data_IF_347286176627
#
_entry.id   IF_347286176627
#
_cell.length_a   1.000
_cell.length_b   1.000
_cell.length_c   1.000
_cell.angle_alpha   90.00
_cell.angle_beta   90.00
_cell.angle_gamma   90.00
#
_symmetry.space_group_name_H-M   'P 1'
#
loop_
_entity.id
_entity.type
_entity.pdbx_description
1 polymer ?
#
# COMPACT_ATOMS: atom_id res chain seq x y z
N UNK A 1 5.82 9.91 -24.38
CA UNK A 1 4.42 10.37 -24.08
C UNK A 1 3.26 10.35 -22.86
N UNK A 2 3.34 11.61 -22.53
CA UNK A 2 2.85 12.02 -21.00
C UNK A 2 1.72 11.74 -20.88
N UNK A 3 1.58 10.85 -19.88
CA UNK A 3 0.03 10.48 -18.77
C UNK A 3 -0.30 9.23 -19.09
N UNK A 4 0.87 8.14 -19.34
CA UNK A 4 1.03 6.67 -19.26
C UNK A 4 0.97 6.03 -18.00
N UNK A 5 -0.14 5.73 -17.37
CA UNK A 5 0.10 5.25 -15.62
C UNK A 5 1.05 4.27 -15.62
N UNK A 6 1.77 4.21 -14.82
CA UNK A 6 2.99 3.50 -14.01
C UNK A 6 2.56 2.62 -12.96
N UNK A 7 2.83 1.59 -12.81
CA UNK A 7 3.03 0.51 -11.46
C UNK A 7 4.08 0.86 -10.38
N UNK A 8 3.62 0.91 -8.90
CA UNK A 8 4.07 1.23 -8.16
C UNK A 8 4.71 -0.52 -7.24
N UNK A 9 5.83 -0.86 -6.96
CA UNK A 9 6.13 -2.16 -6.23
C UNK A 9 6.96 -2.10 -5.17
N UNK A 10 6.31 -2.91 -4.20
CA UNK A 10 6.70 -2.65 -2.69
C UNK A 10 7.61 -4.42 -2.85
N UNK A 11 8.27 -4.21 -1.91
CA UNK A 11 9.08 -5.96 -1.15
C UNK A 11 8.77 -5.75 0.00
N UNK A 12 8.85 -6.53 0.68
CA UNK A 12 7.87 -6.54 1.74
C UNK A 12 8.36 -7.98 2.52
N UNK A 13 9.10 -7.84 3.53
CA UNK A 13 9.98 -9.00 4.10
C UNK A 13 9.17 -9.22 5.64
N UNK A 14 8.49 -10.67 5.99
CA UNK A 14 8.24 -10.66 7.16
C UNK A 14 9.49 -11.10 8.02
N UNK A 15 9.60 -10.16 9.38
CA UNK A 15 10.65 -10.04 10.43
C UNK A 15 10.52 -11.08 11.84
N UNK A 16 8.42 -11.47 11.96
CA UNK A 16 8.56 -12.08 12.57
C UNK A 16 7.19 -13.35 12.79
N UNK A 17 6.99 -13.93 13.22
CA UNK A 17 5.85 -14.99 13.25
C UNK A 17 4.33 -14.04 13.39
N UNK A 18 3.28 -14.41 13.03
CA UNK A 18 2.03 -14.26 13.39
C UNK A 18 1.38 -13.41 12.05
N UNK A 19 -0.26 -12.79 12.07
CA UNK A 19 -0.79 -12.05 10.94
C UNK A 19 -0.09 -10.62 11.25
N UNK A 20 0.38 -10.51 10.00
CA UNK A 20 1.06 -9.15 9.60
C UNK A 20 0.03 -8.08 8.71
N UNK A 21 -0.19 -6.95 8.79
CA UNK A 21 -1.50 -6.21 8.05
C UNK A 21 -0.82 -4.93 8.10
N UNK A 22 -0.47 -4.63 6.45
CA UNK A 22 -0.27 -3.57 5.51
C UNK A 22 -1.10 -2.87 5.15
N UNK A 23 -1.00 -1.64 5.43
CA UNK A 23 -2.12 -0.59 4.54
C UNK A 23 -1.67 0.54 3.85
N UNK A 24 -2.23 0.71 3.07
CA UNK A 24 -1.54 1.35 1.85
C UNK A 24 -3.19 2.59 1.22
N UNK A 25 -2.98 3.58 0.89
CA UNK A 25 -3.90 4.94 0.58
C UNK A 25 -2.99 5.68 -1.15
N UNK A 26 -3.76 5.58 -1.46
CA UNK A 26 -3.69 6.19 -3.09
C UNK A 26 -4.05 7.51 -3.19
N UNK A 27 -2.86 8.03 -3.22
CA UNK A 27 -3.27 9.60 -2.43
C UNK A 27 -1.68 10.54 -2.97
N UNK A 28 -1.35 11.83 -3.15
CA UNK A 28 -0.47 12.62 -3.49
C UNK A 28 -0.10 12.85 -2.46
N UNK A 29 1.37 12.42 -2.02
CA UNK A 29 2.11 12.39 -0.67
C UNK A 29 1.87 13.84 0.21
N UNK A 30 1.51 14.86 -0.38
CA UNK A 30 1.43 16.28 0.00
C UNK A 30 0.24 16.56 0.62
N UNK A 31 -0.84 16.29 -0.37
CA UNK A 31 -2.45 16.69 -0.20
C UNK A 31 -2.65 15.80 1.04
N UNK A 32 -3.72 16.23 2.09
CA UNK A 32 -4.38 15.62 3.42
C UNK A 32 -5.11 14.75 2.68
N UNK A 33 -5.24 13.46 3.82
CA UNK A 33 -6.32 12.49 3.29
C UNK A 33 -8.00 13.30 2.77
N UNK A 34 -8.83 13.39 2.53
CA UNK A 34 -10.14 13.16 1.85
C UNK A 34 -11.24 12.26 2.44
N UNK A 35 -10.92 11.09 2.37
CA UNK A 35 -11.63 10.18 2.82
C UNK A 35 -11.94 9.06 1.71
N UNK A 36 -12.02 9.61 0.52
CA UNK A 36 -12.47 9.09 -0.90
C UNK A 36 -11.04 8.46 -1.35
N UNK A 37 -10.24 8.47 -0.76
CA UNK A 37 -9.29 7.37 -1.73
C UNK A 37 -9.51 5.92 -1.50
N UNK A 38 -8.47 5.57 -2.47
CA UNK A 38 -8.30 4.00 -3.01
C UNK A 38 -7.54 3.85 -1.48
N UNK A 39 -8.37 2.77 -0.92
CA UNK A 39 -7.24 2.02 -0.01
C UNK A 39 -7.16 0.57 -0.30
N UNK A 40 -5.72 0.00 -0.11
CA UNK A 40 -5.29 -1.31 0.06
C UNK A 40 -5.09 -2.11 0.89
N UNK A 41 -5.65 -3.11 1.55
CA UNK A 41 -5.17 -3.57 2.84
C UNK A 41 -4.39 -5.32 2.24
N UNK A 42 -3.41 -5.20 2.65
CA UNK A 42 -2.46 -6.75 2.65
C UNK A 42 -2.54 -7.10 4.24
N UNK A 43 -3.18 -8.63 4.33
CA UNK A 43 -3.14 -9.17 5.67
C UNK A 43 -1.82 -10.76 5.27
N UNK A 44 -0.80 -10.67 5.80
CA UNK A 44 -0.05 -12.32 5.18
C UNK A 44 -0.20 -12.79 6.65
N UNK A 45 -0.36 -14.28 6.62
CA UNK A 45 0.13 -15.00 7.87
C UNK A 45 1.45 -15.54 7.35
N UNK A 46 2.16 -15.80 8.90
CA UNK A 46 3.50 -15.81 8.82
C UNK A 46 3.84 -16.88 10.29
N UNK A 47 3.69 -18.19 9.44
CA UNK A 47 3.92 -19.32 10.19
C UNK A 47 5.41 -19.81 10.55
#
# INVERSE_FOLDING_TARGET
MTGVPGNHSWIIEAVDQGTQQMNGIYKQAWENATGTEDNFTLTVEVE
#
